data_IF_998228323569
#
_entry.id   IF_998228323569
#
_cell.length_a   1.000
_cell.length_b   1.000
_cell.length_c   1.000
_cell.angle_alpha   90.00
_cell.angle_beta   90.00
_cell.angle_gamma   90.00
#
_symmetry.space_group_name_H-M   'P 1'
#
loop_
_entity.id
_entity.type
_entity.pdbx_description
1 polymer ?
#
# COMPACT_ATOMS: atom_id res chain seq x y z
N UNK A 1 -9.99 0.34 22.34
CA UNK A 1 -9.04 -0.40 21.86
C UNK A 1 -8.23 0.07 20.31
N UNK A 2 -9.05 1.24 19.74
CA UNK A 2 -8.57 2.19 18.73
C UNK A 2 -7.48 3.20 19.55
N UNK A 3 -7.21 3.36 20.79
CA UNK A 3 -6.26 3.97 21.42
C UNK A 3 -5.19 3.49 21.86
N UNK A 4 -5.28 2.38 21.83
CA UNK A 4 -3.64 1.85 22.43
C UNK A 4 -3.03 1.71 20.80
N UNK A 5 -3.35 1.57 19.71
CA UNK A 5 -2.43 1.46 18.52
C UNK A 5 -2.05 3.12 18.52
N UNK A 6 -3.08 4.00 18.58
CA UNK A 6 -3.00 5.82 18.52
C UNK A 6 -2.09 6.05 19.85
N UNK A 7 -1.90 5.26 21.02
CA UNK A 7 -1.03 5.62 21.80
C UNK A 7 0.80 4.95 21.45
N UNK A 8 1.12 3.69 20.41
CA UNK A 8 2.19 3.23 20.62
C UNK A 8 3.13 3.71 19.09
N UNK A 9 2.43 4.83 18.21
CA UNK A 9 2.69 5.75 17.65
C UNK A 9 3.31 6.70 18.22
N UNK A 10 4.91 7.21 18.10
CA UNK A 10 5.14 8.20 18.48
C UNK A 10 5.37 9.47 17.93
N UNK A 11 4.83 10.49 19.07
CA UNK A 11 4.69 11.57 18.28
C UNK A 11 3.27 12.21 18.43
N UNK A 12 3.19 13.28 17.89
CA UNK A 12 1.92 14.72 18.03
C UNK A 12 0.82 13.87 16.86
N UNK A 13 -0.30 14.02 17.08
CA UNK A 13 -1.82 13.26 16.16
C UNK A 13 -0.99 13.87 14.91
N UNK A 14 -0.77 14.95 14.02
CA UNK A 14 -0.73 15.31 12.71
C UNK A 14 0.41 14.21 11.93
N UNK A 15 1.47 13.61 13.48
CA UNK A 15 2.89 12.56 12.34
C UNK A 15 2.26 11.21 12.74
N UNK A 16 1.18 11.28 13.30
CA UNK A 16 0.63 10.03 13.25
C UNK A 16 -0.18 9.42 11.78
N UNK A 17 -0.96 10.55 11.81
CA UNK A 17 -1.76 10.56 10.65
C UNK A 17 -1.11 10.25 9.02
N UNK A 18 0.41 11.50 9.10
CA UNK A 18 0.91 11.38 8.11
C UNK A 18 1.63 10.31 7.96
N UNK A 19 1.97 9.42 9.08
CA UNK A 19 2.70 8.14 8.90
C UNK A 19 1.49 7.10 8.18
N UNK A 20 0.45 7.17 8.83
CA UNK A 20 -0.76 6.26 8.58
C UNK A 20 -0.65 6.42 6.58
N UNK A 21 -0.98 7.41 6.57
CA UNK A 21 -1.29 8.18 5.00
C UNK A 21 0.11 7.87 4.06
N UNK A 22 1.36 7.99 4.59
CA UNK A 22 2.25 7.40 3.59
C UNK A 22 2.55 5.78 3.83
N UNK A 23 2.44 5.24 4.58
CA UNK A 23 2.14 3.64 4.92
C UNK A 23 1.31 3.68 3.68
N UNK A 24 -0.36 4.00 3.64
CA UNK A 24 -1.02 3.89 2.69
C UNK A 24 -0.72 3.92 1.18
N UNK A 25 -0.06 5.19 0.66
CA UNK A 25 0.49 5.19 0.10
C UNK A 25 1.46 4.87 -0.44
N UNK A 26 2.58 4.05 0.09
CA UNK A 26 3.47 3.50 0.12
C UNK A 26 3.08 1.70 -0.62
N UNK A 27 2.29 1.53 -0.19
CA UNK A 27 1.17 0.29 -0.26
C UNK A 27 0.54 0.03 -1.47
N UNK A 28 -0.58 1.76 -2.01
CA UNK A 28 -0.86 1.91 -3.35
C UNK A 28 0.39 1.67 -3.91
N UNK A 29 1.09 2.14 -4.28
CA UNK A 29 2.48 2.49 -5.26
C UNK A 29 2.90 0.79 -5.53
N UNK A 30 3.48 0.36 -3.82
CA UNK A 30 3.70 -1.22 -4.09
C UNK A 30 2.85 -2.12 -5.33
N UNK A 31 1.64 -2.09 -4.50
CA UNK A 31 0.66 -2.63 -5.22
C UNK A 31 0.48 -2.52 -6.71
N UNK A 32 0.40 -0.96 -7.46
CA UNK A 32 0.53 -0.96 -8.94
C UNK A 32 2.49 -1.00 -9.66
N UNK A 33 3.44 -0.99 -8.93
CA UNK A 33 4.43 -1.32 -9.53
C UNK A 33 4.44 -2.61 -9.38
N UNK A 34 4.59 -3.34 -8.45
CA UNK A 34 4.94 -4.63 -8.26
C UNK A 34 4.12 -5.61 -8.40
N UNK A 35 2.52 -6.01 -7.61
CA UNK A 35 2.05 -6.93 -7.78
C UNK A 35 0.75 -7.27 -9.12
N UNK A 36 0.86 -6.03 -9.49
CA UNK A 36 -0.09 -5.69 -10.81
C UNK A 36 0.35 -6.37 -11.94
N UNK A 37 1.76 -5.55 -12.11
CA UNK A 37 2.61 -6.41 -13.30
C UNK A 37 3.25 -7.89 -12.87
N UNK A 38 2.87 -8.33 -11.87
CA UNK A 38 3.52 -9.84 -11.86
C UNK A 38 2.08 -10.53 -11.93
N UNK A 39 0.99 -9.63 -11.28
CA UNK A 39 -0.55 -10.59 -11.47
C UNK A 39 -0.92 -10.39 -12.93
N UNK A 40 -0.38 -9.88 -13.96
CA UNK A 40 -0.33 -9.53 -15.66
C UNK A 40 -0.05 -10.49 -16.15
N UNK A 41 1.10 -10.73 -15.17
CA UNK A 41 1.77 -12.42 -16.32
C UNK A 41 1.29 -13.29 -15.96
N UNK A 42 0.03 -13.63 -14.88
CA UNK A 42 -0.31 -14.91 -14.79
C UNK A 42 -1.70 -14.69 -15.54
N UNK A 43 -2.54 -13.41 -15.57
CA UNK A 43 -3.39 -13.68 -16.87
C UNK A 43 -3.46 -14.41 -18.17
N UNK A 44 -4.12 -14.93 -18.21
CA UNK A 44 -4.66 -15.73 -19.46
C UNK A 44 -4.72 -14.77 -20.83
N UNK A 45 -5.03 -13.63 -20.78
CA UNK A 45 -5.19 -12.69 -21.69
C UNK A 45 -3.67 -11.64 -22.05
N UNK A 46 -2.51 -11.91 -21.35
CA UNK A 46 -1.18 -11.63 -21.65
C UNK A 46 -0.67 -11.54 -23.28
N UNK A 47 -1.12 -12.70 -23.43
CA UNK A 47 -0.66 -13.38 -24.90
C UNK A 47 -1.39 -12.30 -26.01
N UNK A 48 -1.09 -11.35 -26.63
CA UNK A 48 -1.54 -10.70 -27.69
C UNK A 48 -0.88 -11.19 -28.88
N UNK A 49 -1.51 -12.08 -29.10
CA UNK A 49 -1.03 -12.83 -30.78
C UNK A 49 -1.09 -11.99 -31.74
N UNK A 50 0.46 -11.37 -32.35
CA UNK A 50 0.70 -10.72 -33.44
C UNK A 50 1.07 -11.68 -34.45
#
# INVERSE_FOLDING_TARGET
>A
MYRALWNLLPGPVPVKALLALAIAVGVFFLLMDVVFPWVSTLMPYSDVAV
#
